data_IF_112967921961
#
_entry.id   IF_112967921961
#
_cell.length_a   1.000
_cell.length_b   1.000
_cell.length_c   1.000
_cell.angle_alpha   90.00
_cell.angle_beta   90.00
_cell.angle_gamma   90.00
#
_symmetry.space_group_name_H-M   'P 1'
#
loop_
_entity.id
_entity.type
_entity.pdbx_description
1 polymer ?
#
# COMPACT_ATOMS: atom_id res chain seq x y z
N UNK A 1 -44.34 26.58 8.28
CA UNK A 1 -43.62 25.30 9.31
C UNK A 1 -43.77 24.01 8.32
N UNK A 2 -44.68 23.94 6.82
CA UNK A 2 -44.03 22.43 6.58
C UNK A 2 -43.01 22.65 5.38
N UNK A 3 -43.25 24.05 4.41
CA UNK A 3 -41.40 24.63 4.01
C UNK A 3 -40.39 24.54 4.84
N UNK A 4 -40.49 24.89 5.59
CA UNK A 4 -39.21 25.16 6.72
C UNK A 4 -38.43 23.82 7.07
N UNK A 5 -39.27 22.70 7.51
CA UNK A 5 -39.21 21.69 8.07
C UNK A 5 -38.34 20.80 6.56
N UNK A 6 -39.19 20.93 5.27
CA UNK A 6 -38.59 20.33 3.64
C UNK A 6 -36.83 20.70 3.66
N UNK A 7 -36.99 22.44 3.89
CA UNK A 7 -35.66 22.96 3.40
C UNK A 7 -34.50 22.29 4.43
N UNK A 8 -34.87 21.89 5.74
CA UNK A 8 -33.96 21.91 6.57
C UNK A 8 -33.76 20.56 6.46
N UNK A 9 -34.30 19.46 6.02
CA UNK A 9 -34.48 18.15 5.66
C UNK A 9 -33.50 18.23 4.25
N UNK A 10 -33.83 18.84 3.46
CA UNK A 10 -32.64 19.01 2.01
C UNK A 10 -30.89 19.65 2.21
N UNK A 11 -31.16 20.77 2.99
CA UNK A 11 -29.96 20.87 3.43
C UNK A 11 -29.00 20.05 4.61
N UNK A 12 -29.88 19.52 4.81
CA UNK A 12 -29.08 17.89 5.77
C UNK A 12 -28.48 16.98 5.05
N UNK A 13 -29.43 17.14 3.69
CA UNK A 13 -29.13 15.84 2.78
C UNK A 13 -27.97 16.31 1.90
N UNK A 14 -27.95 17.13 1.81
CA UNK A 14 -26.69 17.97 0.75
C UNK A 14 -25.67 18.18 1.81
N UNK A 15 -25.34 18.55 3.02
CA UNK A 15 -24.37 17.86 3.68
C UNK A 15 -23.83 17.18 4.19
N UNK A 16 -24.50 15.60 4.24
CA UNK A 16 -24.40 14.30 4.55
C UNK A 16 -23.29 14.22 2.93
N UNK A 17 -24.43 14.12 1.96
CA UNK A 17 -23.42 14.50 0.39
C UNK A 17 -22.49 14.80 0.03
N UNK A 18 -22.62 16.21 0.68
CA UNK A 18 -20.69 16.84 0.89
C UNK A 18 -19.76 16.03 1.52
N UNK A 19 -19.81 16.18 2.92
CA UNK A 19 -19.17 14.86 3.57
C UNK A 19 -18.76 13.79 3.43
N UNK A 20 -19.61 12.85 2.70
CA UNK A 20 -19.32 11.80 1.75
C UNK A 20 -18.48 11.78 0.31
N UNK A 21 -18.17 13.05 0.21
CA UNK A 21 -17.22 13.24 -0.95
C UNK A 21 -16.36 13.82 -0.74
N UNK A 22 -15.81 14.01 0.67
CA UNK A 22 -14.34 14.33 1.58
C UNK A 22 -14.25 12.79 1.98
N UNK A 23 -12.49 12.67 2.00
CA UNK A 23 -11.90 11.76 2.34
C UNK A 23 -11.44 11.58 3.71
N UNK A 24 -11.38 10.68 4.54
CA UNK A 24 -10.83 10.74 5.97
C UNK A 24 -9.33 10.22 5.97
N UNK A 25 -8.67 10.76 6.97
CA UNK A 25 -7.59 10.44 7.02
C UNK A 25 -6.92 9.60 6.44
N UNK A 26 -7.57 8.24 7.03
CA UNK A 26 -7.58 7.16 6.74
C UNK A 26 -7.44 6.51 5.67
N UNK A 27 -8.35 7.02 4.70
CA UNK A 27 -8.64 6.96 3.09
C UNK A 27 -7.92 7.58 2.76
N UNK A 28 -7.58 8.88 2.97
CA UNK A 28 -6.20 9.65 1.87
C UNK A 28 -4.88 8.60 2.23
N UNK A 29 -4.71 7.85 3.77
CA UNK A 29 -2.76 7.22 3.44
C UNK A 29 -3.49 5.63 2.34
N UNK A 30 -4.62 5.69 2.22
CA UNK A 30 -4.43 4.46 1.62
C UNK A 30 -4.25 5.56 -0.01
N UNK A 31 -5.00 6.16 -0.55
CA UNK A 31 -4.44 7.06 -1.87
C UNK A 31 -3.52 6.97 -1.53
N UNK A 32 -2.62 8.01 -1.01
CA UNK A 32 -1.47 7.69 -1.31
C UNK A 32 -0.55 6.80 -1.39
N UNK A 33 -0.66 5.47 -0.27
CA UNK A 33 0.06 4.35 -0.89
C UNK A 33 -0.26 3.98 -2.13
N UNK A 34 -1.36 4.02 -2.85
CA UNK A 34 -2.01 3.35 -4.15
C UNK A 34 -1.09 4.02 -4.97
N UNK A 35 -1.02 5.61 -4.60
CA UNK A 35 -0.16 6.37 -5.90
C UNK A 35 1.37 6.08 -5.74
N UNK A 36 1.80 5.66 -4.64
CA UNK A 36 3.11 5.06 -4.54
C UNK A 36 3.43 3.78 -5.54
N UNK A 37 2.48 3.18 -5.38
CA UNK A 37 2.42 2.20 -6.03
C UNK A 37 2.63 2.25 -7.54
N UNK A 38 1.30 3.19 -7.74
CA UNK A 38 1.77 3.41 -9.05
C UNK A 38 3.05 4.11 -9.86
N UNK A 39 3.22 4.96 -9.02
CA UNK A 39 4.80 5.94 -9.49
C UNK A 39 5.93 4.30 -9.71
N UNK A 40 5.89 3.57 -8.25
CA UNK A 40 7.46 2.85 -8.98
C UNK A 40 6.60 1.74 -9.55
N UNK A 41 5.86 1.12 -9.93
CA UNK A 41 5.62 0.46 -11.16
C UNK A 41 5.95 0.68 -12.81
N UNK A 42 4.82 2.14 -12.60
CA UNK A 42 5.14 2.81 -14.13
C UNK A 42 6.40 3.37 -14.23
N UNK A 43 7.38 3.57 -13.42
CA UNK A 43 8.48 3.50 -13.71
C UNK A 43 9.56 2.61 -13.54
N UNK A 44 9.61 1.71 -12.90
CA UNK A 44 10.02 -0.02 -13.93
C UNK A 44 9.52 -0.29 -14.98
N UNK A 45 8.15 0.06 -15.20
CA UNK A 45 8.04 -0.25 -16.73
C UNK A 45 8.85 0.47 -17.99
N UNK A 46 8.87 1.71 -17.68
CA UNK A 46 9.23 2.67 -18.73
C UNK A 46 10.49 2.58 -18.35
N UNK A 47 11.65 2.41 -17.25
CA UNK A 47 12.87 1.80 -17.68
C UNK A 47 13.17 0.42 -17.83
N UNK A 48 12.23 -0.48 -18.35
CA UNK A 48 11.76 -1.92 -18.76
C UNK A 48 11.33 -1.44 -20.05
N UNK A 49 11.26 -0.96 -21.20
CA UNK A 49 10.79 -0.61 -22.16
C UNK A 49 9.27 -1.02 -21.97
N UNK A 50 8.55 -1.71 -20.84
CA UNK A 50 7.00 -2.27 -20.97
C UNK A 50 6.17 -1.30 -21.06
N UNK A 51 5.20 -1.33 -22.20
CA UNK A 51 4.30 -0.41 -22.34
C UNK A 51 4.86 0.35 -22.86
N UNK A 52 5.71 0.83 -23.45
CA UNK A 52 6.73 2.02 -23.87
C UNK A 52 6.12 3.12 -24.30
N UNK A 53 5.07 3.31 -24.95
CA UNK A 53 3.72 4.19 -25.06
C UNK A 53 3.81 4.75 -24.08
N UNK A 54 3.09 4.18 -23.67
CA UNK A 54 2.56 4.90 -21.99
C UNK A 54 2.96 5.16 -20.74
N UNK A 55 4.33 3.79 -20.78
CA UNK A 55 4.77 4.32 -19.53
C UNK A 55 5.27 5.14 -19.01
N UNK A 56 6.14 6.22 -19.43
CA UNK A 56 6.56 6.98 -18.96
C UNK A 56 5.62 8.22 -18.83
N UNK A 57 4.96 8.63 -19.87
CA UNK A 57 3.79 9.40 -19.20
C UNK A 57 2.79 9.16 -17.53
N UNK A 58 2.62 7.72 -17.99
CA UNK A 58 2.04 7.56 -16.62
C UNK A 58 3.14 7.46 -15.47
N UNK A 59 4.18 7.23 -15.49
CA UNK A 59 5.20 7.91 -14.50
C UNK A 59 4.99 8.99 -13.97
N UNK A 60 5.45 9.91 -15.21
CA UNK A 60 5.20 11.38 -15.03
C UNK A 60 3.99 11.79 -13.85
N UNK A 61 2.88 11.54 -14.30
CA UNK A 61 1.60 11.92 -13.68
C UNK A 61 1.40 11.17 -11.95
N UNK A 62 1.94 9.38 -12.21
CA UNK A 62 1.86 9.21 -10.56
C UNK A 62 2.88 9.92 -9.89
N UNK A 63 4.30 10.03 -10.09
CA UNK A 63 5.22 10.10 -9.68
C UNK A 63 5.58 11.69 -9.09
N UNK A 64 4.69 12.79 -10.03
CA UNK A 64 4.27 14.15 -9.10
C UNK A 64 3.45 14.34 -8.08
N UNK A 65 2.50 12.93 -8.47
CA UNK A 65 1.36 13.34 -6.85
C UNK A 65 2.40 12.35 -5.72
N UNK A 66 3.17 11.41 -5.85
CA UNK A 66 3.93 10.79 -5.12
C UNK A 66 5.26 10.44 -5.23
N UNK A 67 6.59 11.65 -5.04
CA UNK A 67 7.45 11.93 -5.36
C UNK A 67 8.79 10.80 -4.87
N UNK A 68 8.00 9.94 -3.16
CA UNK A 68 8.97 9.60 -2.68
C UNK A 68 8.47 8.33 -2.49
N UNK A 69 7.84 7.15 -3.40
CA UNK A 69 7.11 6.67 -3.03
C UNK A 69 7.91 5.36 -2.14
N UNK A 70 9.04 4.76 -2.33
CA UNK A 70 9.74 4.32 -1.64
C UNK A 70 9.58 4.38 -0.16
N UNK A 71 10.55 5.77 0.11
CA UNK A 71 10.44 6.12 1.56
C UNK A 71 8.58 6.10 2.42
N UNK A 72 7.35 6.68 1.62
CA UNK A 72 6.61 6.40 2.11
C UNK A 72 5.69 5.39 1.91
N UNK A 73 5.71 4.44 1.44
CA UNK A 73 5.38 2.85 1.79
C UNK A 73 6.02 2.57 2.99
N UNK A 74 7.31 2.17 2.92
CA UNK A 74 8.36 1.96 4.18
C UNK A 74 7.65 2.46 5.46
N UNK A 75 8.02 4.04 5.64
CA UNK A 75 7.44 4.22 6.68
C UNK A 75 5.82 4.40 7.27
N UNK A 76 5.13 3.93 6.25
CA UNK A 76 3.53 3.47 6.56
C UNK A 76 4.06 1.74 6.83
N UNK A 77 4.36 1.06 6.91
CA UNK A 77 4.80 0.03 7.42
C UNK A 77 5.21 -0.30 8.04
N UNK A 78 6.64 0.36 8.55
CA UNK A 78 6.91 0.59 9.73
C UNK A 78 6.19 1.51 10.98
N UNK A 79 5.18 2.27 10.65
CA UNK A 79 4.37 3.11 11.68
C UNK A 79 3.58 1.80 11.74
N UNK A 80 2.79 0.99 10.44
CA UNK A 80 2.38 -0.44 10.98
C UNK A 80 2.91 -0.89 12.35
N UNK A 81 4.10 -1.79 11.46
CA UNK A 81 4.14 -2.49 12.61
C UNK A 81 4.88 -2.35 14.21
N UNK A 82 4.62 -0.66 14.69
CA UNK A 82 5.20 0.11 15.61
C UNK A 82 3.80 0.35 16.75
N UNK A 83 2.39 0.43 15.88
CA UNK A 83 1.55 0.58 16.33
C UNK A 83 0.70 -0.57 17.23
N UNK A 84 1.35 -1.65 17.18
CA UNK A 84 1.63 -2.98 18.47
C UNK A 84 2.02 -2.33 19.91
N UNK A 85 3.34 -1.74 19.72
CA UNK A 85 4.13 -1.83 20.45
C UNK A 85 3.71 -0.30 21.43
N UNK A 86 2.89 0.63 21.09
CA UNK A 86 2.92 1.94 21.81
C UNK A 86 1.89 1.76 22.66
N UNK A 87 1.12 0.58 22.61
CA UNK A 87 -0.10 0.09 23.50
C UNK A 87 0.65 -0.55 24.80
N UNK A 88 1.75 -0.75 25.28
CA UNK A 88 2.30 -1.39 26.14
C UNK A 88 3.82 -0.68 26.89
N UNK A 89 4.14 0.84 26.43
CA UNK A 89 4.40 1.54 27.23
C UNK A 89 4.75 3.34 26.90
N UNK A 90 4.34 3.63 28.23
CA UNK A 90 4.27 5.00 28.62
C UNK A 90 3.79 6.02 27.37
N UNK A 91 2.85 6.44 27.36
CA UNK A 91 2.57 7.88 26.49
C UNK A 91 3.85 8.98 26.87
N UNK A 92 4.38 9.03 26.06
CA UNK A 92 4.94 10.15 25.90
C UNK A 92 4.99 11.21 24.66
N UNK A 93 4.38 12.32 25.11
CA UNK A 93 3.58 12.84 24.00
C UNK A 93 4.42 14.16 22.78
N UNK A 94 5.78 13.64 23.14
CA UNK A 94 6.68 14.55 22.53
C UNK A 94 7.05 13.61 20.96
N UNK A 95 7.20 12.54 21.18
CA UNK A 95 7.60 11.90 19.77
C UNK A 95 6.38 11.63 18.74
N UNK A 96 4.91 11.95 18.92
CA UNK A 96 4.08 12.74 18.09
C UNK A 96 4.12 13.60 17.19
N UNK A 97 5.28 14.18 17.43
CA UNK A 97 5.61 15.81 16.67
C UNK A 97 6.84 15.28 15.26
N UNK A 98 7.29 14.46 15.24
CA UNK A 98 8.23 14.16 14.35
C UNK A 98 8.19 13.44 12.80
N UNK A 99 6.93 12.71 12.88
CA UNK A 99 6.40 12.28 11.89
C UNK A 99 6.07 13.84 10.94
N UNK A 100 6.62 13.95 9.86
CA UNK A 100 5.79 15.10 8.76
C UNK A 100 4.29 14.58 8.72
N UNK A 101 3.13 15.16 8.85
CA UNK A 101 2.17 15.29 8.49
C UNK A 101 2.12 14.67 7.16
N UNK A 102 1.62 13.60 6.86
CA UNK A 102 1.58 12.80 5.73
C UNK A 102 0.19 13.85 4.79
N UNK A 103 -0.59 14.61 5.11
CA UNK A 103 -1.91 15.53 5.27
C UNK A 103 -1.26 16.48 4.28
N UNK A 104 0.65 16.82 4.25
CA UNK A 104 0.68 18.49 3.09
C UNK A 104 1.66 18.14 2.07
N UNK A 105 0.91 16.57 1.69
CA UNK A 105 1.88 16.06 0.04
C UNK A 105 0.67 15.49 -0.23
N UNK A 106 0.18 16.78 -1.66
CA UNK A 106 -0.18 15.92 -2.63
C UNK A 106 -1.44 15.33 -2.55
N UNK A 107 -2.07 16.46 -2.52
CA UNK A 107 -3.77 16.12 -3.60
C UNK A 107 -5.19 15.78 -3.13
N UNK A 108 -5.95 16.95 -3.50
CA UNK A 108 -7.32 16.62 -2.96
C UNK A 108 -8.28 15.74 -2.53
N UNK A 109 -8.37 15.99 -1.01
CA UNK A 109 -9.36 14.52 -0.23
C UNK A 109 -10.64 14.69 -0.79
N UNK A 110 -11.00 14.81 -1.74
CA UNK A 110 -12.08 14.03 -2.26
C UNK A 110 -12.05 12.84 -3.11
N UNK A 111 -13.35 11.95 -3.18
CA UNK A 111 -13.76 11.25 -3.80
C UNK A 111 -13.00 10.88 -4.72
N UNK A 112 -12.74 11.63 -5.88
CA UNK A 112 -12.08 11.45 -7.34
C UNK A 112 -10.77 11.10 -6.83
N UNK A 113 -10.07 11.97 -6.25
CA UNK A 113 -8.56 11.11 -5.78
C UNK A 113 -8.77 9.52 -5.79
N UNK A 114 -9.50 9.06 -4.89
CA UNK A 114 -9.61 7.71 -4.56
C UNK A 114 -10.33 7.01 -5.94
N UNK A 115 -11.01 7.21 -6.59
CA UNK A 115 -11.71 6.87 -8.42
C UNK A 115 -10.15 6.75 -8.91
N UNK A 116 -9.61 7.68 -9.13
CA UNK A 116 -8.45 7.67 -9.95
C UNK A 116 -7.07 7.04 -10.18
N UNK A 117 -6.84 6.60 -8.63
CA UNK A 117 -5.82 6.04 -7.82
C UNK A 117 -6.55 4.05 -8.02
N UNK A 118 -8.19 3.85 -8.06
CA UNK A 118 -8.36 2.36 -8.31
C UNK A 118 -8.38 2.16 -9.75
N UNK A 119 -8.59 3.50 -10.79
CA UNK A 119 -8.97 3.44 -12.13
C UNK A 119 -7.52 2.97 -12.78
N UNK A 120 -6.20 3.65 -11.74
CA UNK A 120 -4.72 3.79 -12.09
C UNK A 120 -4.31 1.88 -12.17
N UNK A 121 -4.77 1.32 -10.69
CA UNK A 121 -4.61 0.16 -10.21
C UNK A 121 -5.09 -0.92 -11.23
N UNK A 122 -6.38 -0.69 -11.56
CA UNK A 122 -7.09 -1.23 -13.08
C UNK A 122 -6.45 -1.28 -13.98
N UNK A 123 -5.91 -0.44 -14.39
CA UNK A 123 -4.89 0.00 -15.97
C UNK A 123 -4.12 -0.97 -15.95
N UNK A 124 -3.02 -0.98 -14.73
CA UNK A 124 -1.51 -1.38 -14.81
C UNK A 124 -2.00 -2.33 -14.80
N UNK A 125 -3.30 -3.26 -13.96
CA UNK A 125 -3.18 -5.23 -14.06
C UNK A 125 -3.87 -5.41 -15.09
N UNK A 126 -4.91 -5.01 -15.60
CA UNK A 126 -5.29 -4.78 -17.22
C UNK A 126 -4.31 -5.20 -18.33
N UNK A 127 -3.30 -4.54 -17.91
CA UNK A 127 -1.72 -4.52 -18.84
C UNK A 127 -1.14 -5.35 -18.65
N UNK A 128 -1.16 -6.01 -17.20
CA UNK A 128 -0.43 -7.06 -16.92
C UNK A 128 1.58 -6.59 -16.57
N UNK A 129 1.26 -5.47 -16.06
CA UNK A 129 2.49 -4.72 -15.94
C UNK A 129 3.44 -4.92 -15.35
N UNK A 130 2.79 -5.48 -13.38
CA UNK A 130 3.57 -6.00 -12.71
C UNK A 130 4.22 -7.32 -13.06
N UNK A 131 3.49 -8.28 -13.73
CA UNK A 131 4.01 -9.16 -14.12
C UNK A 131 5.37 -9.67 -15.14
N UNK A 132 5.03 -8.39 -15.84
CA UNK A 132 6.05 -7.97 -16.74
C UNK A 132 7.33 -7.61 -16.09
N UNK A 133 7.07 -6.90 -15.09
CA UNK A 133 8.45 -5.99 -14.18
C UNK A 133 8.95 -7.32 -13.45
N UNK A 134 8.06 -8.30 -12.72
CA UNK A 134 8.80 -9.46 -11.87
C UNK A 134 9.37 -10.37 -12.79
N UNK A 135 9.12 -10.44 -14.02
CA UNK A 135 10.18 -11.60 -15.54
C UNK A 135 11.33 -10.60 -15.42
N UNK A 136 10.92 -9.10 -15.92
CA UNK A 136 12.39 -8.51 -16.35
C UNK A 136 13.30 -8.47 -14.78
N UNK A 137 13.23 -8.37 -13.73
CA UNK A 137 14.00 -8.16 -12.84
C UNK A 137 14.17 -9.61 -12.16
N UNK A 138 13.58 -11.00 -12.64
CA UNK A 138 14.40 -12.48 -12.43
C UNK A 138 14.93 -12.53 -14.08
N UNK A 139 15.10 -12.07 -15.10
CA UNK A 139 16.07 -11.96 -16.17
C UNK A 139 17.32 -11.60 -15.26
N UNK A 140 17.23 -10.12 -14.77
CA UNK A 140 18.47 -9.33 -14.35
C UNK A 140 19.30 -10.58 -13.35
N UNK A 141 18.57 -11.44 -12.67
CA UNK A 141 19.40 -12.70 -11.80
C UNK A 141 20.36 -13.05 -12.48
N UNK A 142 20.14 -13.50 -14.34
CA UNK A 142 20.98 -14.49 -14.91
C UNK A 142 22.12 -13.85 -15.06
N UNK A 143 22.50 -12.54 -15.85
CA UNK A 143 23.78 -12.45 -16.34
C UNK A 143 24.45 -11.69 -15.14
N UNK A 144 24.45 -11.78 -13.96
CA UNK A 144 25.51 -11.84 -12.51
C UNK A 144 26.08 -13.30 -12.78
N UNK A 145 25.17 -14.45 -12.87
CA UNK A 145 25.18 -16.13 -12.54
C UNK A 145 27.06 -16.40 -13.61
N UNK A 146 26.75 -15.69 -14.93
CA UNK A 146 27.47 -15.98 -16.11
C UNK A 146 29.09 -15.31 -15.84
N UNK A 147 28.77 -13.93 -14.98
CA UNK A 147 30.35 -13.28 -14.92
C UNK A 147 31.45 -14.41 -13.60
N UNK A 148 30.14 -15.03 -12.98
CA UNK A 148 31.18 -15.80 -11.48
C UNK A 148 31.65 -16.96 -12.14
N UNK A 149 31.40 -17.08 -13.86
CA UNK A 149 31.95 -18.30 -14.19
C UNK A 149 32.78 -18.46 -14.85
N UNK A 150 33.94 -17.21 -15.01
CA UNK A 150 35.07 -16.78 -15.61
C UNK A 150 36.41 -17.51 -14.74
N UNK A 151 36.03 -16.84 -13.63
CA UNK A 151 37.30 -17.05 -12.64
C UNK A 151 37.18 -18.32 -11.39
N UNK A 152 37.07 -19.61 -11.94
CA UNK A 152 37.56 -20.95 -11.85
C UNK A 152 38.17 -22.21 -12.44
N UNK A 153 39.62 -21.76 -12.44
CA UNK A 153 40.73 -23.02 -12.71
C UNK A 153 41.22 -23.64 -11.16
N UNK A 154 40.87 -24.42 -10.25
CA UNK A 154 40.98 -25.30 -9.69
C UNK A 154 40.86 -25.05 -7.82
N UNK A 155 39.43 -25.85 -7.53
CA UNK A 155 39.95 -26.90 -6.65
C UNK A 155 38.57 -27.49 -7.04
N UNK A 156 38.62 -28.94 -6.76
CA UNK A 156 37.75 -29.97 -6.21
C UNK A 156 36.90 -30.34 -5.28
N UNK A 157 36.05 -29.92 -3.96
CA UNK A 157 35.75 -30.58 -3.55
C UNK A 157 34.62 -29.15 -2.38
N UNK A 158 33.28 -29.70 -3.04
CA UNK A 158 32.35 -29.56 -2.08
C UNK A 158 30.31 -29.78 -2.78
N UNK A 159 30.24 -30.67 -2.13
CA UNK A 159 28.91 -31.08 -2.68
C UNK A 159 27.51 -30.24 -1.68
N UNK A 160 27.83 -29.02 -1.75
CA UNK A 160 26.58 -28.12 -1.17
C UNK A 160 26.65 -26.45 -1.22
N UNK A 161 26.82 -26.24 -2.21
CA UNK A 161 26.40 -24.54 -2.38
C UNK A 161 24.62 -24.95 -3.21
N UNK A 162 24.00 -25.00 -2.54
CA UNK A 162 22.54 -24.58 -2.67
C UNK A 162 22.71 -22.91 -2.95
N UNK A 163 22.97 -22.78 -4.25
CA UNK A 163 23.45 -21.16 -4.68
C UNK A 163 21.94 -20.61 -4.43
N UNK A 164 21.97 -19.68 -3.24
CA UNK A 164 21.33 -18.50 -2.79
C UNK A 164 20.93 -17.86 -3.37
N UNK A 165 20.46 -17.66 -4.64
CA UNK A 165 20.55 -16.83 -6.26
C UNK A 165 20.01 -15.20 -5.12
N UNK A 166 20.96 -14.48 -5.11
CA UNK A 166 21.24 -13.11 -4.18
C UNK A 166 20.42 -12.19 -5.47
N UNK A 167 19.14 -11.59 -5.19
CA UNK A 167 18.19 -10.56 -5.27
C UNK A 167 19.27 -9.54 -5.80
N UNK A 168 18.46 -9.25 -7.12
CA UNK A 168 18.90 -7.62 -7.43
C UNK A 168 18.73 -6.42 -6.33
N UNK A 169 19.77 -5.50 -6.30
CA UNK A 169 19.58 -4.51 -5.75
C UNK A 169 17.70 -3.59 -5.65
N UNK A 170 17.40 -3.92 -6.81
CA UNK A 170 15.82 -3.20 -7.26
C UNK A 170 15.10 -4.21 -7.08
N UNK A 171 15.26 -5.48 -7.26
CA UNK A 171 14.34 -6.42 -6.56
C UNK A 171 14.30 -7.07 -5.00
N UNK A 172 15.49 -6.45 -4.13
CA UNK A 172 15.19 -6.13 -2.69
C UNK A 172 14.39 -5.36 -2.43
N UNK A 173 14.67 -3.97 -3.07
CA UNK A 173 14.04 -2.73 -3.04
C UNK A 173 12.01 -3.56 -3.43
N UNK A 174 12.21 -3.77 -4.12
CA UNK A 174 11.12 -4.84 -4.78
C UNK A 174 10.07 -5.57 -3.51
N UNK A 175 11.01 -6.49 -3.50
CA UNK A 175 10.55 -7.01 -1.85
C UNK A 175 9.99 -6.21 -0.39
N UNK A 176 11.10 -5.19 -0.24
CA UNK A 176 10.85 -4.23 1.02
C UNK A 176 9.36 -3.56 0.62
N UNK A 177 9.36 -2.82 -0.87
CA UNK A 177 8.25 -2.16 -1.43
C UNK A 177 7.08 -2.92 -0.82
N UNK A 178 6.87 -4.00 -1.16
CA UNK A 178 5.74 -5.19 -0.82
C UNK A 178 5.82 -5.41 0.40
N UNK A 179 6.66 -5.76 0.94
CA UNK A 179 6.62 -6.30 2.81
C UNK A 179 5.98 -5.17 3.78
N UNK A 180 6.37 -3.84 3.30
CA UNK A 180 5.70 -2.83 4.00
C UNK A 180 3.84 -2.86 3.65
N UNK A 181 3.94 -2.75 2.24
CA UNK A 181 2.57 -2.59 1.78
C UNK A 181 2.09 -3.28 2.27
N UNK A 182 2.11 -4.86 2.50
CA UNK A 182 1.48 -6.03 2.81
C UNK A 182 1.04 -5.49 4.67
N UNK A 183 2.40 -4.90 5.41
CA UNK A 183 2.28 -4.93 6.84
C UNK A 183 1.50 -3.80 6.70
N UNK A 184 1.31 -3.01 6.49
CA UNK A 184 -0.11 -1.74 6.64
C UNK A 184 -1.61 -2.41 6.20
N UNK A 185 -1.63 -3.00 4.79
CA UNK A 185 -2.89 -3.40 5.05
C UNK A 185 -3.41 -4.53 5.72
N UNK A 186 -2.36 -5.40 6.27
CA UNK A 186 -3.11 -6.24 7.04
C UNK A 186 -3.48 -5.85 8.48
N UNK A 187 -2.61 -5.05 8.99
CA UNK A 187 -2.87 -4.15 10.03
C UNK A 187 -4.25 -3.28 10.11
N UNK A 188 -4.23 -2.60 9.03
CA UNK A 188 -5.94 -1.75 8.83
C UNK A 188 -6.93 -3.43 8.74
N UNK A 189 -6.83 -4.04 8.13
CA UNK A 189 -7.85 -5.53 7.90
C UNK A 189 -8.19 -5.80 9.53
N UNK A 190 -6.80 -5.74 10.33
CA UNK A 190 -7.21 -6.77 11.85
C UNK A 190 -7.82 -5.34 12.55
N UNK A 191 -7.18 -4.11 12.26
CA UNK A 191 -8.35 -2.93 13.12
C UNK A 191 -9.11 -2.33 12.96
N UNK A 192 -10.22 -3.07 11.29
CA UNK A 192 -11.49 -3.23 11.08
C UNK A 192 -12.10 -4.36 11.71
N UNK A 193 -11.51 -5.79 11.64
CA UNK A 193 -12.29 -7.11 11.65
C UNK A 193 -12.31 -7.17 10.57
N UNK A 194 -11.49 -6.86 9.37
CA UNK A 194 -12.08 -7.65 7.89
C UNK A 194 -11.36 -8.82 8.32
N UNK A 195 -11.13 -10.08 8.00
CA UNK A 195 -10.85 -11.61 8.48
C UNK A 195 -9.86 -11.38 9.33
N UNK A 196 -10.18 -11.23 10.39
CA UNK A 196 -9.54 -11.02 11.38
C UNK A 196 -8.65 -12.24 11.95
N UNK A 197 -8.70 -13.58 11.60
CA UNK A 197 -7.81 -14.29 11.87
C UNK A 197 -6.67 -14.63 11.02
N UNK A 198 -6.97 -14.20 9.67
CA UNK A 198 -6.06 -14.47 8.86
C UNK A 198 -5.41 -13.22 8.85
N UNK A 199 -6.08 -12.01 8.95
CA UNK A 199 -5.28 -10.72 9.16
C UNK A 199 -3.79 -10.35 10.60
N UNK A 200 -4.83 -11.40 11.26
CA UNK A 200 -3.99 -11.46 12.20
C UNK A 200 -2.13 -12.11 11.89
N UNK A 201 -2.55 -13.16 11.52
CA UNK A 201 -1.45 -14.23 11.46
C UNK A 201 -0.25 -13.85 10.19
N UNK A 202 -1.19 -13.21 9.04
CA UNK A 202 -0.22 -12.41 7.69
C UNK A 202 0.08 -11.36 8.67
N UNK A 203 -0.33 -10.44 9.42
CA UNK A 203 0.37 -9.38 10.16
C UNK A 203 1.45 -9.92 10.96
N UNK A 204 1.24 -10.90 11.69
CA UNK A 204 2.40 -11.64 12.65
C UNK A 204 3.60 -12.18 11.74
N UNK A 205 3.45 -12.28 10.55
CA UNK A 205 4.07 -13.22 9.84
C UNK A 205 5.16 -11.98 9.16
N UNK A 206 4.85 -10.71 8.61
CA UNK A 206 4.89 -9.79 8.13
C UNK A 206 6.13 -9.33 9.42
N UNK A 207 5.45 -9.12 10.41
CA UNK A 207 6.59 -7.93 11.50
C UNK A 207 7.51 -9.38 12.23
N UNK A 208 7.36 -10.64 11.88
CA UNK A 208 8.39 -11.14 12.21
C UNK A 208 10.24 -11.65 11.11
N UNK A 209 9.11 -10.93 9.98
CA UNK A 209 10.48 -11.37 8.83
C UNK A 209 11.09 -9.61 8.89
N UNK A 210 10.74 -8.80 9.39
CA UNK A 210 10.86 -7.08 9.30
C UNK A 210 12.17 -7.19 9.78
N UNK A 211 13.32 -6.35 9.27
CA UNK A 211 15.14 -6.36 9.60
C UNK A 211 16.01 -7.57 9.40
N UNK A 212 15.78 -8.53 7.83
CA UNK A 212 17.07 -9.08 7.81
C UNK A 212 16.89 -8.71 6.03
N UNK A 213 18.12 -9.07 5.26
CA UNK A 213 18.04 -8.71 3.84
C UNK A 213 16.90 -9.75 2.96
N UNK A 214 16.59 -9.21 2.32
CA UNK A 214 15.31 -10.13 1.71
C UNK A 214 16.57 -10.91 0.68
N UNK A 215 15.54 -11.81 0.66
CA UNK A 215 16.14 -13.17 0.35
C UNK A 215 15.30 -13.78 -0.84
N UNK A 216 15.59 -14.91 -1.87
CA UNK A 216 14.80 -15.48 -2.92
C UNK A 216 13.49 -16.09 -2.45
N UNK A 217 13.22 -16.47 -1.38
CA UNK A 217 12.35 -16.77 -0.81
C UNK A 217 11.57 -15.97 -0.17
N UNK A 218 11.63 -14.74 0.06
CA UNK A 218 10.71 -13.43 0.36
C UNK A 218 9.89 -13.17 -0.85
N UNK A 219 10.85 -13.06 -2.14
CA UNK A 219 10.41 -12.36 -3.27
C UNK A 219 9.34 -13.14 -3.24
N UNK A 220 9.37 -14.53 -3.43
CA UNK A 220 8.17 -15.18 -3.77
C UNK A 220 6.55 -14.94 -2.55
N UNK A 221 7.30 -15.08 -1.52
CA UNK A 221 6.23 -14.76 -0.64
C UNK A 221 5.62 -13.86 -0.49
N UNK A 222 6.21 -12.30 -1.12
CA UNK A 222 5.64 -11.19 -1.32
C UNK A 222 4.83 -11.22 -2.32
N UNK A 223 4.73 -11.65 -3.31
CA UNK A 223 4.28 -12.21 -4.23
C UNK A 223 2.74 -12.73 -3.91
N UNK A 224 2.74 -13.60 -3.80
CA UNK A 224 1.57 -14.43 -2.74
C UNK A 224 0.93 -14.05 -1.40
N UNK A 225 1.64 -13.13 -0.57
CA UNK A 225 0.74 -12.37 -0.15
C UNK A 225 -0.13 -11.07 -0.75
N UNK A 226 0.30 -10.67 -1.81
CA UNK A 226 0.05 -9.55 -2.73
C UNK A 226 -1.31 -9.93 -3.38
N UNK A 227 -1.27 -11.01 -3.77
CA UNK A 227 -2.42 -11.95 -4.88
C UNK A 227 -3.17 -11.92 -3.43
N UNK A 228 -2.74 -12.64 -2.51
CA UNK A 228 -3.71 -13.08 -1.34
C UNK A 228 -4.95 -11.76 -0.71
N UNK A 229 -3.95 -10.66 -0.77
CA UNK A 229 -4.55 -9.49 -0.41
C UNK A 229 -5.83 -8.87 -1.12
N UNK A 230 -5.57 -8.73 -2.76
CA UNK A 230 -6.28 -9.07 -3.78
C UNK A 230 -7.03 -9.85 -4.00
N UNK A 231 -7.23 -11.17 -3.84
CA UNK A 231 -8.26 -12.17 -4.26
C UNK A 231 -9.22 -12.01 -2.68
N UNK A 232 -8.84 -11.56 -1.53
CA UNK A 232 -9.58 -11.13 -0.51
C UNK A 232 -10.24 -9.99 -0.64
N UNK A 233 -10.11 -9.19 -1.71
CA UNK A 233 -10.32 -7.88 -1.59
C UNK A 233 -10.24 -6.88 -0.61
N UNK A 234 -9.07 -6.84 0.23
CA UNK A 234 -9.55 -6.18 1.53
C UNK A 234 -9.41 -4.61 1.15
N UNK A 235 -8.26 -4.31 0.35
CA UNK A 235 -8.58 -3.02 0.03
C UNK A 235 -10.07 -2.42 -0.12
N UNK A 236 -10.70 -2.90 -1.23
CA UNK A 236 -12.31 -2.65 -1.03
C UNK A 236 -13.41 -3.25 0.40
N UNK A 237 -13.09 -4.36 0.52
CA UNK A 237 -13.37 -3.64 2.23
C UNK A 237 -13.02 -3.33 3.03
N UNK A 238 -12.03 -2.47 3.52
CA UNK A 238 -11.77 -1.36 4.00
C UNK A 238 -12.06 -0.03 3.68
N UNK A 239 -12.30 0.09 2.24
CA UNK A 239 -12.77 1.07 1.67
C UNK A 239 -15.12 1.22 2.42
N UNK A 240 -15.05 0.09 2.30
CA UNK A 240 -16.75 0.03 2.51
C UNK A 240 -16.73 -0.02 4.70
N UNK A 241 -15.76 -0.54 4.88
CA UNK A 241 -16.05 -0.45 6.61
C UNK A 241 -15.95 1.00 6.66
N UNK A 242 -15.00 1.83 6.20
CA UNK A 242 -14.80 3.39 6.41
C UNK A 242 -15.75 3.97 6.29
N UNK A 243 -16.62 3.52 5.30
CA UNK A 243 -17.96 4.18 4.63
C UNK A 243 -19.52 4.03 6.11
N UNK A 244 -19.19 2.85 6.07
CA UNK A 244 -20.38 2.36 7.23
C UNK A 244 -19.89 3.09 8.48
N UNK A 245 -18.86 3.22 8.70
CA UNK A 245 -18.25 4.40 9.77
C UNK A 245 -18.86 5.56 10.14
N UNK A 246 -18.92 6.16 8.86
CA UNK A 246 -19.06 7.53 8.75
C UNK A 246 -20.46 7.80 8.84
N UNK A 247 -21.36 6.60 8.08
CA UNK A 247 -22.68 6.94 8.18
C UNK A 247 -23.40 6.52 9.84
N UNK A 248 -22.81 5.66 10.60
CA UNK A 248 -22.94 5.48 11.87
C UNK A 248 -22.91 6.64 12.81
N UNK A 249 -21.92 7.06 12.91
CA UNK A 249 -21.50 8.37 13.75
C UNK A 249 -22.25 9.88 12.46
N UNK A 250 -22.86 9.78 11.66
CA UNK A 250 -23.52 10.40 11.17
C UNK A 250 -25.29 10.73 11.91
N UNK A 251 -25.18 9.27 11.99
CA UNK A 251 -26.75 8.86 12.46
C UNK A 251 -26.55 9.04 13.79
N UNK A 252 -25.73 8.71 14.74
CA UNK A 252 -25.55 8.64 16.32
C UNK A 252 -25.57 9.83 16.70
N UNK A 253 -25.05 11.10 15.61
CA UNK A 253 -24.59 12.63 16.13
C UNK A 253 -26.21 13.50 15.71
N UNK A 254 -26.79 12.71 15.18
CA UNK A 254 -28.29 13.35 14.56
C UNK A 254 -29.36 12.82 15.52
N UNK A 255 -29.39 11.72 15.92
CA UNK A 255 -29.68 11.20 17.23
C UNK A 255 -29.96 12.06 18.48
N UNK A 256 -28.58 12.31 18.79
CA UNK A 256 -28.43 13.17 20.07
C UNK A 256 -28.52 14.61 19.62
N UNK A 257 -28.49 15.19 18.35
CA UNK A 257 -29.40 16.57 18.38
C UNK A 257 -30.61 16.47 18.47
N UNK A 258 -31.40 15.52 18.19
CA UNK A 258 -33.02 15.21 18.12
C UNK A 258 -33.66 14.95 19.37
N UNK A 259 -32.63 14.82 20.80
CA UNK A 259 -33.08 14.54 21.91
C UNK A 259 -32.49 15.98 23.54
N UNK A 260 -32.41 16.67 22.23
CA UNK A 260 -32.44 18.53 23.26
C UNK A 260 -33.05 18.91 22.70
#
# INVERSE_FOLDING_TARGET
MKQLHGAESEVKSLRLMTQRMTLTQKEMEEVVLKRCWLARYWGLAAKYGICADIAMSKYEHWSSLAPLPFEIVLSAGQKAKEEGWEKAGNDDPEKRSKVQDFNDLTGEGNIESMLSVEMGLKELASLKVEEAIVLSLAQQRRPNSARLSISDIKSPSDPKSMEAFELSAEESEDVLFKEAWLTYFWRRAKAHGIEEDIAKDRLQFWINRSGHSPTSHDAFDVGQGVMELRKLGIGQRLWEASRKEIDQDLSSLIARKAAI
#
